data_IF_043876281562
#
_entry.id   IF_043876281562
#
_cell.length_a   1.000
_cell.length_b   1.000
_cell.length_c   1.000
_cell.angle_alpha   90.00
_cell.angle_beta   90.00
_cell.angle_gamma   90.00
#
_symmetry.space_group_name_H-M   'P 1'
#
loop_
_entity.id
_entity.type
_entity.pdbx_description
1 polymer ?
#
# COMPACT_ATOMS: atom_id res chain seq x y z
N UNK A 1 -16.69 24.10 -2.76
CA UNK A 1 -17.02 22.59 -2.83
C UNK A 1 -18.79 22.74 -3.60
N UNK A 2 -18.84 22.38 -4.37
CA UNK A 2 -20.35 21.89 -4.84
C UNK A 2 -20.97 21.00 -3.79
N UNK A 3 -21.48 20.81 -3.15
CA UNK A 3 -22.41 19.56 -2.69
C UNK A 3 -22.84 18.31 -3.59
N UNK A 4 -22.09 17.12 -3.28
CA UNK A 4 -22.80 15.96 -4.14
C UNK A 4 -24.65 15.51 -3.31
N UNK A 5 -25.19 14.92 -4.26
CA UNK A 5 -26.64 14.79 -3.93
C UNK A 5 -26.52 13.72 -3.14
N UNK A 6 -25.71 12.59 -3.10
CA UNK A 6 -24.87 11.69 -2.80
C UNK A 6 -24.86 12.04 -0.47
N UNK A 7 -24.70 13.27 -0.12
CA UNK A 7 -24.49 13.51 1.02
C UNK A 7 -26.53 13.97 1.27
N UNK A 8 -27.24 14.76 0.50
CA UNK A 8 -28.25 15.43 0.48
C UNK A 8 -29.20 14.17 0.48
N UNK A 9 -29.27 12.67 0.55
CA UNK A 9 -30.52 11.74 0.56
C UNK A 9 -30.78 11.61 1.77
N UNK A 10 -30.08 11.81 2.88
CA UNK A 10 -30.58 11.56 3.95
C UNK A 10 -31.46 12.89 4.73
N UNK A 11 -31.42 13.97 4.36
CA UNK A 11 -31.80 15.17 4.58
C UNK A 11 -33.03 15.81 3.60
N UNK A 12 -33.28 15.41 2.37
CA UNK A 12 -34.25 15.95 1.63
C UNK A 12 -35.46 14.60 1.75
N UNK A 13 -35.76 13.48 2.35
CA UNK A 13 -36.32 12.52 2.67
C UNK A 13 -36.69 12.44 4.30
N UNK A 14 -38.35 12.74 4.40
CA UNK A 14 -38.26 12.31 5.71
C UNK A 14 -39.36 10.93 5.98
N UNK A 15 -39.18 10.04 6.64
CA UNK A 15 -40.24 8.61 6.77
C UNK A 15 -41.59 9.27 6.98
N UNK A 16 -42.56 8.21 5.89
CA UNK A 16 -43.66 8.36 6.21
C UNK A 16 -44.07 6.97 6.70
N UNK A 17 -45.49 7.17 7.09
CA UNK A 17 -46.08 5.54 7.72
C UNK A 17 -47.76 6.20 7.41
N UNK A 18 -47.74 5.16 6.35
CA UNK A 18 -49.33 5.08 5.99
C UNK A 18 -49.72 3.94 7.01
N UNK A 19 -51.23 4.71 7.61
CA UNK A 19 -51.81 3.66 8.78
C UNK A 19 -52.78 2.29 8.06
N UNK A 20 -52.40 1.70 7.12
CA UNK A 20 -52.57 0.46 6.30
C UNK A 20 -52.04 -0.43 7.33
N UNK A 21 -52.29 -2.04 7.56
CA UNK A 21 -51.61 -2.91 8.14
C UNK A 21 -50.96 -4.05 7.69
N UNK A 22 -50.74 -3.56 6.29
CA UNK A 22 -50.32 -4.89 5.15
C UNK A 22 -49.33 -4.34 3.99
N UNK A 23 -48.91 -3.30 4.25
CA UNK A 23 -47.70 -2.93 3.33
C UNK A 23 -46.30 -3.44 4.19
N UNK A 24 -45.42 -3.86 3.90
CA UNK A 24 -44.06 -4.34 4.29
C UNK A 24 -42.88 -3.75 4.04
N UNK A 25 -43.02 -2.65 3.13
CA UNK A 25 -41.96 -1.31 2.79
C UNK A 25 -42.24 -0.06 3.51
N UNK A 26 -40.75 -0.15 4.19
CA UNK A 26 -40.90 1.40 4.77
C UNK A 26 -41.23 2.90 3.30
N UNK A 27 -41.77 3.37 3.51
CA UNK A 27 -41.87 4.48 2.57
C UNK A 27 -41.27 5.85 3.35
N UNK A 28 -41.26 6.81 1.72
CA UNK A 28 -40.25 8.28 2.16
C UNK A 28 -40.77 9.14 1.73
N UNK A 29 -41.10 10.21 1.95
CA UNK A 29 -41.72 11.31 1.37
C UNK A 29 -40.42 12.68 1.06
N UNK A 30 -40.43 13.05 -0.44
CA UNK A 30 -39.59 13.76 -0.20
C UNK A 30 -39.77 14.98 0.14
N UNK A 31 -39.21 16.06 0.77
CA UNK A 31 -39.79 17.04 1.33
C UNK A 31 -39.58 18.41 0.83
N UNK A 32 -39.60 18.61 -1.26
CA UNK A 32 -39.40 19.15 -1.81
C UNK A 32 -40.36 19.36 -2.57
N UNK A 33 -41.12 18.12 -3.26
CA UNK A 33 -42.30 18.05 -3.79
C UNK A 33 -43.16 17.13 -3.47
N UNK A 34 -42.77 16.77 -2.02
CA UNK A 34 -44.28 16.09 -1.13
C UNK A 34 -44.52 14.45 -2.20
N UNK A 35 -43.76 13.75 -2.91
CA UNK A 35 -43.69 13.02 -3.81
C UNK A 35 -43.37 11.48 -2.37
N UNK A 36 -44.30 10.86 -2.42
CA UNK A 36 -43.91 9.37 -1.70
C UNK A 36 -43.71 8.07 -2.73
N UNK A 37 -42.29 7.53 -2.00
CA UNK A 37 -41.65 6.64 -2.46
C UNK A 37 -41.57 5.22 -1.82
N UNK A 38 -40.93 4.09 -2.03
CA UNK A 38 -40.34 3.27 -1.17
C UNK A 38 -38.32 3.50 -0.88
N UNK A 39 -38.72 3.16 0.46
CA UNK A 39 -37.10 3.61 0.93
C UNK A 39 -36.19 2.94 -0.11
N UNK A 40 -35.60 3.29 -0.68
CA UNK A 40 -34.14 3.06 -1.72
C UNK A 40 -33.79 3.63 -1.86
N UNK A 41 -32.57 3.93 -1.62
CA UNK A 41 -31.53 4.90 -1.47
C UNK A 41 -30.86 5.22 -3.09
N UNK A 42 -31.21 4.42 -3.99
CA UNK A 42 -30.73 4.54 -5.57
C UNK A 42 -31.85 5.27 -6.29
N UNK A 43 -32.99 5.12 -5.79
CA UNK A 43 -34.39 5.61 -6.64
C UNK A 43 -34.57 6.74 -5.57
N UNK A 44 -34.16 7.16 -4.54
CA UNK A 44 -33.92 8.26 -4.09
C UNK A 44 -33.16 9.42 -4.79
N UNK A 45 -32.12 9.09 -5.21
CA UNK A 45 -31.16 9.69 -5.30
C UNK A 45 -31.01 10.25 -7.20
N UNK A 46 -31.79 9.37 -8.05
CA UNK A 46 -32.23 8.98 -9.23
C UNK A 46 -33.75 10.40 -9.18
N UNK A 47 -34.45 10.37 -7.51
CA UNK A 47 -35.98 11.59 -7.78
C UNK A 47 -35.36 12.56 -7.62
N UNK A 48 -33.94 12.89 -6.76
CA UNK A 48 -33.58 14.43 -6.74
C UNK A 48 -32.93 14.49 -7.91
N UNK A 49 -32.33 14.23 -9.04
CA UNK A 49 -31.76 14.87 -9.74
C UNK A 49 -33.17 15.02 -10.99
N UNK A 50 -34.48 14.48 -10.55
CA UNK A 50 -35.61 14.95 -11.22
C UNK A 50 -36.69 15.74 -10.47
N UNK A 51 -36.18 16.48 -9.58
CA UNK A 51 -37.39 17.29 -8.86
C UNK A 51 -37.22 18.58 -8.92
N UNK A 52 -37.85 19.18 -9.50
CA UNK A 52 -37.72 20.53 -10.11
C UNK A 52 -38.04 21.47 -8.71
N UNK A 53 -38.53 20.92 -7.80
CA UNK A 53 -38.30 21.75 -6.48
C UNK A 53 -37.18 21.86 -5.67
N UNK A 54 -36.73 20.49 -5.98
CA UNK A 54 -35.24 20.36 -5.17
C UNK A 54 -33.93 20.92 -6.15
N UNK A 55 -33.80 21.11 -7.57
CA UNK A 55 -33.32 21.88 -8.55
C UNK A 55 -33.55 23.37 -8.37
N UNK A 56 -34.80 23.99 -8.22
CA UNK A 56 -34.84 25.49 -7.62
C UNK A 56 -33.90 25.93 -6.74
N UNK A 57 -33.81 25.17 -5.40
CA UNK A 57 -33.22 25.31 -4.17
C UNK A 57 -32.19 24.84 -4.06
N UNK A 58 -31.34 24.21 -5.14
CA UNK A 58 -29.92 23.77 -5.20
C UNK A 58 -29.18 23.99 -6.98
N UNK A 59 -28.89 25.65 -6.76
CA UNK A 59 -28.97 25.51 -8.08
C UNK A 59 -27.33 25.04 -8.71
N UNK A 60 -26.21 24.82 -8.20
CA UNK A 60 -25.29 24.17 -8.07
C UNK A 60 -25.42 22.64 -8.38
N UNK A 61 -26.17 21.96 -7.77
CA UNK A 61 -27.14 20.51 -8.51
C UNK A 61 -27.59 20.50 -9.56
N UNK A 62 -28.00 21.86 -9.92
CA UNK A 62 -28.72 22.08 -11.39
C UNK A 62 -28.15 21.58 -12.79
N UNK A 63 -26.91 22.35 -12.54
CA UNK A 63 -25.34 22.76 -13.63
C UNK A 63 -24.90 21.08 -13.93
N UNK A 64 -24.84 20.52 -12.56
CA UNK A 64 -24.40 18.79 -12.72
C UNK A 64 -24.89 17.90 -13.48
N UNK A 65 -26.60 17.98 -13.21
CA UNK A 65 -27.70 17.25 -14.04
C UNK A 65 -27.81 17.32 -14.97
N UNK A 66 -27.51 18.42 -15.60
CA UNK A 66 -28.05 18.46 -16.97
C UNK A 66 -26.90 17.98 -17.88
N UNK A 67 -25.09 18.25 -17.35
CA UNK A 67 -24.46 17.25 -17.66
C UNK A 67 -24.45 15.42 -17.56
N UNK A 68 -25.00 15.36 -16.25
CA UNK A 68 -25.21 13.60 -16.70
C UNK A 68 -26.70 13.35 -17.47
N UNK A 69 -27.78 14.05 -17.80
CA UNK A 69 -28.32 13.87 -18.62
C UNK A 69 -27.95 14.11 -20.32
N UNK A 70 -27.14 15.10 -20.17
CA UNK A 70 -26.36 14.90 -21.76
C UNK A 70 -25.89 13.41 -22.19
N UNK A 71 -25.15 13.15 -21.47
CA UNK A 71 -24.39 12.11 -21.48
C UNK A 71 -25.48 10.58 -21.99
N UNK A 72 -26.32 10.55 -20.97
CA UNK A 72 -27.54 9.38 -21.11
C UNK A 72 -27.58 9.22 -22.62
N UNK A 73 -28.35 10.79 -22.95
CA UNK A 73 -28.98 10.95 -24.48
C UNK A 73 -27.95 10.37 -25.17
N UNK A 74 -26.55 10.55 -25.29
CA UNK A 74 -25.67 10.05 -26.33
C UNK A 74 -25.36 8.56 -26.03
N UNK A 75 -25.90 8.26 -25.48
CA UNK A 75 -25.36 6.30 -25.49
C UNK A 75 -26.87 5.64 -26.17
N UNK A 76 -28.16 6.75 -25.98
CA UNK A 76 -29.17 6.08 -26.68
C UNK A 76 -29.18 5.99 -28.14
N UNK A 77 -27.90 6.39 -28.74
CA UNK A 77 -28.02 6.81 -29.84
C UNK A 77 -26.89 5.63 -31.47
N UNK A 78 -26.41 4.57 -30.29
CA UNK A 78 -25.56 4.03 -30.95
C UNK A 78 -26.07 2.51 -31.42
N UNK A 79 -27.17 1.87 -30.26
CA UNK A 79 -27.41 0.53 -30.94
C UNK A 79 -28.67 0.50 -31.87
N UNK A 80 -28.91 1.48 -32.81
CA UNK A 80 -29.97 1.40 -33.78
C UNK A 80 -29.78 1.18 -35.01
N UNK A 81 -28.21 1.37 -35.79
CA UNK A 81 -28.25 1.11 -37.31
C UNK A 81 -27.49 -0.23 -37.48
N UNK A 82 -27.49 -1.49 -37.51
CA UNK A 82 -26.26 -2.34 -38.18
C UNK A 82 -27.16 -3.39 -38.83
N UNK A 83 -27.66 -2.55 -39.82
CA UNK A 83 -28.54 -4.15 -41.09
C UNK A 83 -28.16 -3.04 -42.49
N UNK A 84 -27.37 -3.20 -43.49
CA UNK A 84 -27.46 -3.25 -44.99
C UNK A 84 -25.91 -3.52 -45.74
N UNK A 85 -25.64 -4.09 -46.79
CA UNK A 85 -24.58 -4.49 -47.57
C UNK A 85 -24.39 -3.82 -48.65
N UNK A 86 -22.98 -3.81 -49.52
CA UNK A 86 -23.08 -3.50 -50.78
C UNK A 86 -23.47 -2.69 -51.59
N UNK A 87 -22.38 -1.73 -52.15
CA UNK A 87 -22.62 -0.92 -53.50
C UNK A 87 -21.33 -0.19 -53.81
N UNK A 88 -20.58 -0.52 -54.96
CA UNK A 88 -20.09 -0.12 -56.07
C UNK A 88 -19.07 0.91 -56.20
N UNK A 89 -18.13 1.21 -56.78
CA UNK A 89 -16.93 2.26 -57.54
C UNK A 89 -17.28 3.43 -57.85
N UNK A 90 -16.26 4.76 -57.45
CA UNK A 90 -15.66 4.91 -58.99
C UNK A 90 -14.29 5.97 -58.78
N UNK A 91 -13.78 6.32 -59.73
CA UNK A 91 -12.39 7.24 -60.10
C UNK A 91 -12.02 7.61 -61.38
N UNK A 92 -11.42 8.80 -61.84
CA UNK A 92 -10.32 9.41 -60.90
C UNK A 92 -10.47 11.30 -60.56
N UNK A 93 -9.75 12.18 -60.53
CA UNK A 93 -8.24 12.25 -61.13
C UNK A 93 -7.94 13.26 -60.37
N UNK A 94 -6.85 14.23 -60.33
CA UNK A 94 -5.18 13.59 -61.24
C UNK A 94 -4.52 14.69 -60.49
N UNK A 95 -2.86 14.96 -61.00
CA UNK A 95 -2.05 16.31 -61.02
C UNK A 95 -0.72 16.60 -60.47
N UNK A 96 -0.25 15.44 -59.95
CA UNK A 96 0.80 15.57 -59.84
C UNK A 96 2.21 16.55 -59.71
N UNK A 97 3.17 16.31 -59.26
CA UNK A 97 4.40 17.66 -59.93
C UNK A 97 5.32 18.55 -58.52
N UNK A 98 6.11 18.46 -58.52
CA UNK A 98 7.18 19.00 -58.05
C UNK A 98 8.31 20.25 -58.43
N UNK A 99 9.65 20.44 -57.20
CA UNK A 99 11.02 21.07 -57.67
C UNK A 99 10.91 22.80 -58.02
N UNK A 100 11.78 23.45 -57.99
CA UNK A 100 13.11 22.96 -57.40
C UNK A 100 14.11 24.69 -57.05
N UNK A 101 15.34 24.59 -56.88
CA UNK A 101 16.37 25.29 -56.16
C UNK A 101 16.73 26.81 -57.25
N UNK A 102 16.86 28.14 -56.01
CA UNK A 102 18.07 28.26 -55.90
C UNK A 102 18.23 30.34 -56.67
N UNK A 103 19.54 30.97 -57.15
CA UNK A 103 19.97 31.46 -55.79
C UNK A 103 20.84 32.55 -55.88
N UNK A 104 21.23 33.59 -54.84
CA UNK A 104 22.28 34.36 -54.47
C UNK A 104 21.99 35.48 -55.60
N UNK A 105 22.32 36.84 -54.04
CA UNK A 105 23.75 37.79 -54.35
C UNK A 105 23.30 39.15 -54.78
N UNK A 106 24.60 39.80 -54.35
CA UNK A 106 24.94 41.71 -54.61
C UNK A 106 23.65 42.23 -54.16
N UNK A 107 23.97 44.04 -54.08
CA UNK A 107 25.59 44.59 -53.17
C UNK A 107 24.93 45.93 -53.24
N UNK A 108 25.82 46.85 -52.88
CA UNK A 108 26.23 48.61 -52.89
C UNK A 108 25.54 48.96 -51.39
N UNK A 109 26.28 50.42 -51.08
CA UNK A 109 26.44 51.08 -49.92
C UNK A 109 26.28 52.39 -50.51
N UNK A 110 26.05 53.65 -49.42
CA UNK A 110 26.23 54.92 -49.79
C UNK A 110 26.04 55.62 -48.66
N UNK A 111 27.94 56.45 -48.48
CA UNK A 111 27.59 57.85 -47.40
C UNK A 111 27.36 58.42 -46.30
N UNK A 112 28.29 58.24 -45.28
CA UNK A 112 29.14 59.66 -44.28
C UNK A 112 28.27 60.68 -43.74
N UNK A 113 28.44 61.29 -42.48
CA UNK A 113 27.93 62.33 -41.94
C UNK A 113 29.19 63.78 -42.15
N UNK A 114 29.07 65.05 -41.55
CA UNK A 114 29.60 64.78 -40.31
C UNK A 114 28.93 66.12 -39.42
N UNK A 115 29.27 66.23 -37.96
CA UNK A 115 29.39 67.48 -37.68
C UNK A 115 29.02 67.82 -35.99
N UNK A 116 29.84 68.77 -34.95
CA UNK A 116 29.43 69.24 -33.93
C UNK A 116 30.54 70.55 -33.69
N UNK A 117 30.71 70.52 -32.48
CA UNK A 117 30.45 70.56 -31.09
C UNK A 117 29.73 71.58 -30.18
N UNK A 118 29.45 70.96 -28.86
CA UNK A 118 29.24 71.57 -27.26
C UNK A 118 29.08 73.14 -26.92
N UNK A 119 28.74 73.56 -25.53
CA UNK A 119 28.65 72.52 -24.71
C UNK A 119 27.53 73.25 -23.01
N UNK A 120 27.35 72.36 -22.51
CA UNK A 120 26.44 72.87 -20.74
C UNK A 120 25.67 73.87 -20.87
N UNK A 121 24.81 73.63 -19.49
CA UNK A 121 24.69 72.74 -18.41
C UNK A 121 23.81 72.40 -17.56
N UNK A 122 23.64 71.62 -16.58
CA UNK A 122 22.62 71.41 -15.49
C UNK A 122 21.42 71.10 -15.09
N UNK A 123 21.20 69.96 -15.56
CA UNK A 123 20.43 69.25 -13.52
C UNK A 123 21.55 68.32 -13.29
N UNK A 124 20.85 67.91 -11.87
CA UNK A 124 21.82 67.36 -11.13
C UNK A 124 21.81 65.52 -10.85
N UNK A 125 22.12 64.95 -10.66
CA UNK A 125 22.04 63.92 -10.29
C UNK A 125 23.07 63.22 -9.01
N UNK A 126 22.38 62.53 -8.20
CA UNK A 126 23.62 62.39 -7.14
C UNK A 126 24.15 60.57 -7.40
N UNK A 127 25.62 60.77 -7.85
CA UNK A 127 25.97 59.24 -7.73
C UNK A 127 25.84 58.06 -6.49
N UNK A 128 25.56 56.98 -6.76
CA UNK A 128 24.79 55.85 -5.34
C UNK A 128 26.37 54.67 -5.60
N UNK A 129 26.90 55.03 -4.43
CA UNK A 129 28.79 54.72 -4.71
C UNK A 129 28.44 53.03 -4.42
N UNK A 130 28.59 52.00 -5.38
CA UNK A 130 27.99 50.76 -5.50
C UNK A 130 28.69 49.63 -6.79
N UNK A 131 29.52 50.15 -7.62
CA UNK A 131 30.33 49.52 -8.85
C UNK A 131 32.04 50.01 -9.01
N UNK A 132 32.95 49.04 -8.41
CA UNK A 132 34.33 49.18 -8.46
C UNK A 132 34.69 47.96 -8.44
N UNK A 133 34.27 46.73 -9.48
CA UNK A 133 35.62 45.61 -9.40
C UNK A 133 35.48 45.45 -11.27
N UNK A 134 36.81 45.28 -11.80
CA UNK A 134 36.98 45.46 -12.86
C UNK A 134 37.34 44.08 -13.65
N UNK A 135 35.71 43.31 -14.95
CA UNK A 135 35.53 42.29 -15.30
C UNK A 135 37.02 41.67 -15.60
N UNK A 136 37.86 41.68 -15.82
CA UNK A 136 39.71 41.24 -15.95
C UNK A 136 39.97 40.92 -14.66
N UNK A 137 39.67 41.66 -12.94
CA UNK A 137 40.14 41.01 -11.98
C UNK A 137 39.39 39.95 -11.27
N UNK A 138 37.65 39.85 -11.85
CA UNK A 138 37.23 38.95 -11.70
C UNK A 138 37.73 37.61 -12.09
N UNK A 139 37.87 37.55 -13.12
CA UNK A 139 38.41 36.57 -14.19
C UNK A 139 39.93 36.09 -13.81
N UNK A 140 40.39 37.17 -13.41
CA UNK A 140 42.08 36.32 -12.98
C UNK A 140 42.04 35.33 -11.70
N UNK A 141 41.03 36.01 -11.00
CA UNK A 141 40.38 35.27 -9.40
C UNK A 141 40.02 34.14 -9.76
N UNK A 142 39.38 33.63 -10.69
CA UNK A 142 38.65 32.56 -11.39
C UNK A 142 39.74 31.39 -12.08
N UNK A 143 40.83 31.91 -12.49
CA UNK A 143 41.69 31.43 -13.26
C UNK A 143 43.09 30.51 -12.38
N UNK A 144 42.77 31.41 -10.89
CA UNK A 144 43.39 31.14 -9.78
C UNK A 144 42.93 29.67 -8.91
N UNK A 145 41.32 29.95 -8.86
CA UNK A 145 40.68 29.03 -8.43
C UNK A 145 40.76 27.46 -9.32
N UNK A 146 40.78 27.90 -10.48
CA UNK A 146 40.70 26.34 -11.12
C UNK A 146 42.09 26.03 -11.14
N UNK A 147 43.60 26.20 -11.13
CA UNK A 147 44.35 26.35 -10.56
C UNK A 147 44.60 25.40 -9.31
N UNK A 148 44.35 26.30 -8.79
CA UNK A 148 44.23 25.23 -7.38
C UNK A 148 43.42 24.17 -7.01
N UNK A 149 42.15 23.88 -7.69
CA UNK A 149 41.39 22.78 -7.66
C UNK A 149 41.98 21.58 -8.88
N UNK A 150 43.11 21.62 -9.95
CA UNK A 150 43.59 20.94 -10.48
C UNK A 150 44.93 20.59 -9.58
N UNK A 151 45.32 21.37 -8.70
CA UNK A 151 46.67 20.97 -8.22
C UNK A 151 46.14 19.98 -6.85
N UNK A 152 45.07 20.44 -6.14
CA UNK A 152 44.32 19.29 -5.35
C UNK A 152 43.85 17.75 -6.16
N UNK A 153 43.13 17.40 -7.06
CA UNK A 153 43.39 16.78 -8.02
C UNK A 153 44.33 15.78 -8.14
N UNK A 154 45.99 16.53 -8.40
CA UNK A 154 46.48 16.17 -8.70
C UNK A 154 47.34 15.20 -7.25
N UNK A 155 47.14 16.00 -6.30
CA UNK A 155 47.57 15.40 -4.85
C UNK A 155 46.57 14.30 -4.80
N UNK A 156 45.47 14.36 -4.97
CA UNK A 156 44.56 13.11 -4.82
C UNK A 156 44.87 11.56 -5.46
N UNK A 157 45.24 12.07 -7.06
CA UNK A 157 45.87 10.99 -7.38
C UNK A 157 47.18 10.34 -6.86
N UNK A 158 47.59 11.10 -6.23
CA UNK A 158 49.24 11.04 -6.16
C UNK A 158 48.96 9.64 -4.63
N UNK A 159 48.27 10.26 -4.20
CA UNK A 159 47.55 9.60 -2.97
C UNK A 159 47.02 8.25 -2.95
N UNK A 160 46.09 8.31 -4.14
CA UNK A 160 45.72 6.98 -4.41
C UNK A 160 46.37 5.91 -5.26
N UNK A 161 47.39 6.25 -5.69
CA UNK A 161 48.69 5.53 -6.13
C UNK A 161 49.55 5.27 -5.10
N UNK A 162 49.76 5.57 -4.11
CA UNK A 162 50.78 4.93 -2.82
C UNK A 162 49.60 4.22 -2.17
N UNK A 163 48.43 4.38 -1.90
CA UNK A 163 47.53 3.26 -0.90
C UNK A 163 47.30 1.93 -2.34
N UNK A 164 47.57 1.86 -3.69
CA UNK A 164 47.22 0.75 -4.22
C UNK A 164 48.82 0.05 -3.92
N UNK A 165 49.69 1.20 -4.41
CA UNK A 165 50.94 0.26 -3.92
C UNK A 165 51.12 -0.34 -2.36
N UNK A 166 50.65 0.48 -1.49
CA UNK A 166 50.75 -0.71 -0.31
C UNK A 166 50.24 -1.40 -0.52
N UNK A 167 48.87 -1.64 -1.12
CA UNK A 167 47.70 -2.72 -0.53
C UNK A 167 49.06 -4.15 -1.43
N UNK A 168 49.74 -3.52 -2.84
CA UNK A 168 49.91 -4.82 -3.62
C UNK A 168 51.09 -5.02 -2.67
N UNK A 169 51.99 -4.72 -1.86
CA UNK A 169 52.89 -5.01 -0.75
C UNK A 169 52.30 -5.59 0.05
N UNK A 170 51.29 -5.37 0.74
CA UNK A 170 50.54 -6.66 2.08
C UNK A 170 50.48 -7.82 1.47
N UNK A 171 49.87 -7.93 -0.21
CA UNK A 171 49.28 -8.94 -0.83
C UNK A 171 50.83 -9.96 -0.97
N UNK A 172 51.85 -9.32 -1.53
CA UNK A 172 53.10 -10.06 -1.52
C UNK A 172 53.50 -10.61 0.08
N UNK A 173 53.06 -10.24 0.85
CA UNK A 173 54.01 -10.70 2.18
C UNK A 173 52.64 -12.08 2.94
N UNK A 174 51.57 -12.38 2.13
CA UNK A 174 50.59 -13.53 2.64
C UNK A 174 51.44 -14.88 2.09
N UNK A 175 52.19 -15.65 3.27
CA UNK A 175 52.60 -17.07 3.22
C UNK A 175 51.49 -18.12 2.64
N UNK A 176 52.10 -19.06 1.28
CA UNK A 176 51.34 -19.62 0.67
C UNK A 176 51.15 -21.06 1.47
N UNK A 177 49.78 -21.36 2.36
CA UNK A 177 49.40 -22.44 3.00
C UNK A 177 48.87 -23.23 2.16
N UNK A 178 49.50 -24.34 2.13
CA UNK A 178 49.23 -25.86 1.11
C UNK A 178 48.26 -26.49 2.20
N UNK A 179 47.30 -27.06 1.80
CA UNK A 179 45.89 -28.11 2.27
C UNK A 179 47.20 -29.29 1.64
N UNK A 180 47.43 -30.10 2.81
CA UNK A 180 47.55 -31.65 2.22
C UNK A 180 46.11 -32.29 2.86
N UNK A 181 45.54 -33.51 2.04
CA UNK A 181 44.62 -34.46 2.51
C UNK A 181 45.06 -35.37 2.49
N UNK A 182 44.58 -36.47 3.25
CA UNK A 182 45.04 -38.10 4.07
C UNK A 182 43.98 -38.89 3.20
N UNK A 183 44.32 -39.77 2.42
CA UNK A 183 43.26 -40.87 1.88
C UNK A 183 43.18 -41.97 3.31
N UNK A 184 42.12 -42.71 3.52
CA UNK A 184 41.85 -44.08 3.87
C UNK A 184 40.73 -44.87 3.16
N UNK A 185 40.67 -45.97 3.38
CA UNK A 185 39.67 -46.93 2.73
C UNK A 185 38.39 -47.67 3.59
N UNK A 186 37.44 -48.34 2.96
CA UNK A 186 36.46 -48.77 3.49
C UNK A 186 36.36 -50.11 4.45
N UNK A 187 35.51 -50.43 5.26
CA UNK A 187 35.52 -52.11 5.57
C UNK A 187 34.13 -52.00 6.15
N UNK A 188 33.43 -53.65 6.15
CA UNK A 188 31.89 -53.19 6.39
C UNK A 188 31.39 -54.31 7.57
N UNK A 189 30.21 -53.71 8.60
CA UNK A 189 29.37 -54.90 9.04
C UNK A 189 30.29 -55.76 10.24
N UNK A 190 28.48 -56.16 10.84
CA UNK A 190 27.45 -55.80 11.48
C UNK A 190 27.18 -56.02 12.62
N UNK A 191 26.07 -55.50 12.90
CA UNK A 191 24.82 -56.11 14.38
C UNK A 191 25.72 -56.06 15.96
N UNK A 192 24.92 -55.51 16.81
CA UNK A 192 23.89 -56.29 17.46
C UNK A 192 23.01 -54.67 18.51
N UNK A 193 21.92 -55.60 18.88
CA UNK A 193 21.15 -54.86 20.29
C UNK A 193 21.19 -56.01 21.45
N UNK A 194 20.36 -55.80 22.40
CA UNK A 194 19.69 -54.82 22.95
C UNK A 194 19.89 -53.72 24.49
N UNK A 195 18.66 -53.17 24.84
CA UNK A 195 17.74 -53.13 25.98
C UNK A 195 18.62 -52.39 27.00
N UNK A 196 18.33 -51.73 27.60
CA UNK A 196 17.67 -51.48 29.07
C UNK A 196 17.00 -50.01 29.68
N UNK A 197 15.99 -50.20 30.21
CA UNK A 197 15.30 -49.25 30.95
C UNK A 197 15.34 -49.17 32.60
N UNK A 198 14.98 -48.84 33.55
CA UNK A 198 13.36 -48.23 34.07
C UNK A 198 13.40 -46.47 34.43
N UNK A 199 11.93 -46.45 34.41
CA UNK A 199 11.30 -45.92 35.46
C UNK A 199 11.54 -44.70 36.14
N UNK A 200 11.02 -43.21 36.28
CA UNK A 200 10.55 -42.66 37.54
C UNK A 200 9.12 -41.98 37.89
N UNK A 201 8.66 -41.74 38.35
CA UNK A 201 6.72 -40.59 38.91
C UNK A 201 6.89 -40.70 39.74
N UNK A 202 6.50 -39.57 40.10
CA UNK A 202 5.42 -39.14 40.44
C UNK A 202 4.44 -37.85 39.98
N UNK A 203 3.12 -37.72 39.67
CA UNK A 203 1.87 -38.34 40.75
C UNK A 203 1.66 -37.52 42.11
N UNK A 204 0.50 -36.13 41.47
CA UNK A 204 -0.67 -35.21 42.34
C UNK A 204 -0.60 -35.05 43.50
N UNK A 205 -0.37 -34.03 44.20
CA UNK A 205 -1.54 -32.97 44.81
C UNK A 205 -2.26 -31.68 43.82
N UNK A 206 -3.60 -31.56 43.76
CA UNK A 206 -5.09 -31.27 44.99
C UNK A 206 -4.62 -30.22 46.36
N UNK A 207 -4.92 -29.08 46.34
CA UNK A 207 -5.46 -28.41 46.95
C UNK A 207 -6.57 -27.71 46.81
N UNK A 208 -7.46 -27.51 47.64
CA UNK A 208 -9.11 -26.88 47.18
C UNK A 208 -9.78 -25.93 48.51
N UNK A 209 -9.59 -24.58 48.67
CA UNK A 209 -10.33 -23.43 49.55
C UNK A 209 -11.54 -23.10 48.89
N UNK A 210 -12.50 -23.67 50.11
CA UNK A 210 -14.06 -23.31 49.79
C UNK A 210 -14.57 -22.39 50.77
N UNK A 211 -14.71 -21.19 50.42
CA UNK A 211 -15.55 -20.24 50.98
C UNK A 211 -16.96 -19.87 50.73
N UNK A 212 -18.39 -20.17 50.97
CA UNK A 212 -19.09 -20.07 50.69
C UNK A 212 -20.29 -19.18 51.44
N UNK A 213 -21.46 -18.56 51.18
CA UNK A 213 -22.61 -17.67 51.61
C UNK A 213 -22.22 -16.72 51.21
N UNK A 214 -23.71 -15.37 50.78
CA UNK A 214 -24.77 -15.91 50.67
C UNK A 214 -25.79 -15.26 51.33
N UNK A 215 -26.64 -14.56 50.28
CA UNK A 215 -27.81 -13.70 50.49
C UNK A 215 -27.53 -12.54 50.92
N UNK A 216 -28.56 -11.41 50.74
CA UNK A 216 -29.92 -11.35 50.44
C UNK A 216 -30.68 -10.00 49.36
N UNK A 217 -31.52 -9.72 48.32
CA UNK A 217 -32.11 -9.38 47.30
C UNK A 217 -32.33 -7.61 48.02
N UNK A 218 -32.25 -6.63 46.99
CA UNK A 218 -32.65 -5.64 46.47
C UNK A 218 -32.91 -5.72 44.78
N UNK A 219 -34.05 -5.03 43.83
CA UNK A 219 -34.95 -4.12 44.63
C UNK A 219 -35.93 -3.54 42.90
N UNK A 220 -35.34 -2.87 42.24
CA UNK A 220 -36.05 -1.88 41.60
C UNK A 220 -35.54 -2.50 40.08
N UNK A 221 -36.39 -1.79 39.23
CA UNK A 221 -36.68 -2.13 37.99
C UNK A 221 -35.33 -1.96 37.04
N UNK A 222 -36.05 -2.40 35.39
CA UNK A 222 -34.65 -2.59 34.30
C UNK A 222 -35.67 -1.66 32.90
N UNK A 223 -34.25 -0.71 32.67
CA UNK A 223 -34.34 -0.45 31.32
C UNK A 223 -34.76 -1.22 30.52
N UNK A 224 -35.65 -0.33 28.66
CA UNK A 224 -36.31 -1.06 27.92
C UNK A 224 -34.93 -1.29 26.90
N UNK A 225 -34.82 -2.71 26.44
CA UNK A 225 -33.98 -3.01 25.23
C UNK A 225 -34.43 -2.57 24.03
N UNK A 226 -33.10 -1.67 23.90
CA UNK A 226 -33.30 -1.20 22.64
C UNK A 226 -32.75 -2.26 21.46
N UNK A 227 -33.41 -1.91 20.09
CA UNK A 227 -32.43 -3.36 19.11
C UNK A 227 -31.42 -2.99 17.88
N UNK A 228 -30.14 -3.16 19.24
CA UNK A 228 -29.11 -3.27 18.22
C UNK A 228 -28.87 -4.12 17.07
N UNK A 229 -29.01 -3.61 16.05
CA UNK A 229 -28.84 -4.55 14.74
C UNK A 229 -27.26 -4.86 15.35
N UNK A 230 -26.67 -5.98 15.35
CA UNK A 230 -25.33 -6.48 15.39
C UNK A 230 -24.73 -6.01 13.71
N UNK A 231 -23.82 -5.43 13.99
CA UNK A 231 -22.82 -4.57 12.65
C UNK A 231 -22.35 -6.11 12.31
N UNK A 232 -21.71 -6.24 11.34
CA UNK A 232 -21.62 -7.41 10.43
C UNK A 232 -20.14 -7.54 11.20
N UNK A 233 -19.63 -8.66 11.29
CA UNK A 233 -18.20 -9.19 12.12
C UNK A 233 -17.59 -9.07 10.83
N UNK A 234 -16.38 -8.99 10.27
CA UNK A 234 -15.82 -8.97 9.05
C UNK A 234 -14.65 -9.92 8.95
N UNK A 235 -14.58 -10.49 10.37
CA UNK A 235 -13.90 -12.04 10.66
C UNK A 235 -14.25 -13.25 10.68
N UNK A 236 -15.41 -13.54 9.68
CA UNK A 236 -15.81 -14.70 9.31
C UNK A 236 -15.82 -14.72 8.05
N UNK A 237 -15.30 -16.14 7.27
CA UNK A 237 -16.04 -16.01 6.02
C UNK A 237 -16.85 -16.46 5.09
N UNK A 238 -17.77 -16.00 4.04
CA UNK A 238 -18.52 -15.98 3.25
C UNK A 238 -18.92 -17.58 3.38
N UNK A 239 -19.62 -18.31 3.87
CA UNK A 239 -20.20 -20.02 3.32
C UNK A 239 -20.74 -19.86 2.14
N UNK A 240 -19.81 -20.90 1.34
CA UNK A 240 -20.13 -21.20 -0.22
C UNK A 240 -21.69 -21.71 -0.19
N UNK A 241 -22.37 -21.77 -1.37
CA UNK A 241 -23.55 -22.65 -1.33
C UNK A 241 -23.20 -24.23 -1.57
N UNK A 242 -22.25 -24.47 -1.87
CA UNK A 242 -22.09 -26.17 -1.57
C UNK A 242 -21.49 -26.58 0.04
N UNK A 243 -21.33 -25.77 1.14
CA UNK A 243 -21.53 -25.90 2.58
C UNK A 243 -22.73 -25.67 2.82
N UNK A 244 -23.34 -25.02 2.57
CA UNK A 244 -24.63 -24.66 2.99
C UNK A 244 -25.25 -26.13 2.63
N UNK A 245 -25.60 -26.49 1.03
CA UNK A 245 -26.37 -27.68 1.16
C UNK A 245 -25.65 -28.72 1.75
N UNK A 246 -24.43 -28.72 1.63
CA UNK A 246 -23.75 -30.10 2.75
C UNK A 246 -24.17 -29.68 4.35
N UNK A 247 -24.67 -28.68 4.69
CA UNK A 247 -24.82 -28.55 6.37
C UNK A 247 -26.46 -28.95 6.70
N UNK A 248 -27.05 -29.41 5.61
CA UNK A 248 -28.72 -29.51 5.60
C UNK A 248 -29.32 -30.63 5.19
N UNK A 249 -29.74 -32.25 5.75
CA UNK A 249 -30.63 -32.90 4.88
C UNK A 249 -31.94 -32.43 4.79
N UNK A 250 -32.69 -32.48 3.39
CA UNK A 250 -33.89 -32.56 3.88
C UNK A 250 -34.87 -33.74 4.39
N UNK A 251 -35.58 -32.76 4.72
CA UNK A 251 -36.90 -33.77 5.77
C UNK A 251 -38.22 -33.84 4.63
N UNK A 252 -38.50 -35.60 4.61
CA UNK A 252 -39.93 -35.58 4.14
C UNK A 252 -40.74 -34.42 4.08
N UNK A 253 -41.52 -34.02 2.64
CA UNK A 253 -42.69 -33.32 3.16
C UNK A 253 -43.44 -34.03 3.48
N UNK A 254 -44.71 -33.67 4.68
CA UNK A 254 -45.39 -33.87 4.83
C UNK A 254 -46.62 -33.45 4.44
N UNK A 255 -47.76 -34.23 3.68
CA UNK A 255 -48.94 -34.09 2.92
C UNK A 255 -49.46 -32.48 3.37
N UNK A 256 -49.70 -31.28 2.64
CA UNK A 256 -50.13 -30.01 2.94
C UNK A 256 -49.48 -29.33 3.98
N UNK A 257 -48.47 -29.16 3.59
CA UNK A 257 -46.84 -28.06 4.03
C UNK A 257 -46.86 -27.06 3.44
N UNK A 258 -47.24 -26.09 3.70
CA UNK A 258 -46.91 -24.98 2.74
C UNK A 258 -45.64 -24.33 2.50
N UNK A 259 -44.57 -24.67 2.97
CA UNK A 259 -42.66 -24.72 3.10
C UNK A 259 -42.09 -25.82 2.90
N UNK A 260 -41.01 -26.31 2.15
CA UNK A 260 -40.29 -27.43 2.16
C UNK A 260 -39.01 -26.88 3.57
N UNK A 261 -39.06 -27.88 4.42
CA UNK A 261 -37.71 -27.70 5.20
C UNK A 261 -36.53 -28.93 5.46
N UNK A 262 -35.92 -28.25 5.98
CA UNK A 262 -34.48 -28.94 5.85
C UNK A 262 -33.79 -28.96 7.28
N UNK A 263 -33.35 -30.16 7.67
CA UNK A 263 -32.42 -30.15 9.07
C UNK A 263 -30.76 -30.01 8.97
N UNK A 264 -30.39 -28.56 10.04
CA UNK A 264 -28.70 -29.04 10.02
C UNK A 264 -28.20 -29.49 10.78
N UNK A 265 -27.74 -30.74 9.93
CA UNK A 265 -26.59 -31.89 10.52
C UNK A 265 -26.30 -31.75 11.83
N UNK A 266 -25.66 -30.02 12.27
CA UNK A 266 -24.58 -30.05 12.95
C UNK A 266 -25.21 -29.59 14.24
N UNK A 267 -26.86 -29.66 14.31
CA UNK A 267 -27.27 -29.25 15.66
C UNK A 267 -29.10 -29.91 15.79
N UNK A 268 -29.29 -30.63 14.76
CA UNK A 268 -30.73 -31.16 14.32
C UNK A 268 -31.80 -30.10 14.43
N UNK A 269 -31.09 -28.93 13.99
CA UNK A 269 -32.17 -27.73 14.03
C UNK A 269 -33.11 -27.74 12.65
N UNK A 270 -34.37 -28.17 12.91
CA UNK A 270 -35.32 -27.96 11.78
C UNK A 270 -35.29 -26.35 10.60
N UNK A 271 -34.98 -25.87 9.63
CA UNK A 271 -35.37 -24.85 9.31
C UNK A 271 -36.15 -25.05 8.05
N UNK A 272 -36.76 -24.02 7.72
CA UNK A 272 -37.48 -23.57 5.90
C UNK A 272 -36.39 -23.73 5.26
N UNK A 273 -36.25 -24.52 3.65
CA UNK A 273 -35.07 -24.22 2.89
C UNK A 273 -35.18 -23.49 2.04
N UNK A 274 -34.33 -22.58 2.19
CA UNK A 274 -34.31 -20.81 2.45
C UNK A 274 -32.59 -20.75 2.42
N UNK A 275 -31.77 -20.63 1.78
CA UNK A 275 -30.46 -20.51 1.57
C UNK A 275 -29.57 -19.23 2.50
N UNK A 276 -30.83 -18.37 1.92
CA UNK A 276 -29.79 -17.06 2.85
C UNK A 276 -30.25 -17.15 4.20
N UNK A 277 -31.26 -17.62 5.00
CA UNK A 277 -31.84 -18.70 6.50
C UNK A 277 -30.72 -19.21 6.68
N UNK A 278 -30.66 -20.45 6.21
CA UNK A 278 -29.50 -21.41 5.94
C UNK A 278 -28.43 -21.00 6.36
N UNK A 279 -27.89 -19.49 5.49
CA UNK A 279 -26.33 -19.11 6.03
C UNK A 279 -26.50 -18.72 6.75
N UNK A 280 -27.16 -17.55 7.55
CA UNK A 280 -27.66 -16.85 9.38
C UNK A 280 -27.44 -17.92 10.00
N UNK A 281 -28.39 -19.01 9.98
CA UNK A 281 -28.30 -20.07 10.94
C UNK A 281 -26.97 -21.08 11.15
N UNK A 282 -26.34 -21.15 10.24
CA UNK A 282 -25.09 -21.64 10.50
C UNK A 282 -23.75 -20.67 10.90
N UNK A 283 -24.10 -19.16 10.49
CA UNK A 283 -23.36 -18.65 11.30
C UNK A 283 -23.33 -18.41 12.72
N UNK A 284 -24.33 -18.82 13.27
CA UNK A 284 -24.46 -19.09 14.66
C UNK A 284 -24.72 -20.38 15.58
N UNK A 285 -24.34 -21.44 14.44
CA UNK A 285 -24.61 -22.44 14.77
C UNK A 285 -23.60 -23.30 15.49
N UNK A 286 -23.56 -24.06 17.17
CA UNK A 286 -22.35 -24.36 17.81
C UNK A 286 -21.97 -25.33 17.33
N UNK A 287 -22.39 -26.76 16.83
CA UNK A 287 -21.57 -27.71 15.98
C UNK A 287 -20.70 -27.20 15.19
N UNK A 288 -21.01 -26.44 14.15
CA UNK A 288 -21.30 -25.79 12.86
C UNK A 288 -19.45 -24.90 12.95
N UNK A 289 -19.93 -23.91 13.99
CA UNK A 289 -19.26 -22.87 14.40
C UNK A 289 -17.49 -23.81 14.86
N UNK A 290 -17.88 -25.24 15.98
CA UNK A 290 -16.94 -25.93 16.18
C UNK A 290 -15.66 -26.36 15.28
N UNK A 291 -16.70 -26.96 14.07
CA UNK A 291 -16.15 -27.70 12.94
C UNK A 291 -16.06 -26.58 11.99
N UNK A 292 -15.87 -25.41 11.95
CA UNK A 292 -14.89 -24.55 11.04
C UNK A 292 -14.11 -23.88 11.83
N UNK A 293 -14.10 -24.13 13.23
CA UNK A 293 -12.67 -23.73 13.66
C UNK A 293 -11.57 -25.15 13.69
N UNK A 294 -11.91 -26.15 13.74
CA UNK A 294 -11.31 -27.47 13.45
C UNK A 294 -10.82 -27.36 12.21
N UNK A 295 -11.77 -26.94 11.29
CA UNK A 295 -11.59 -26.93 9.30
C UNK A 295 -10.74 -25.46 9.47
N UNK A 296 -9.63 -25.12 9.67
CA UNK A 296 -9.07 -24.25 9.05
C UNK A 296 -7.80 -24.68 8.54
N UNK A 297 -7.77 -25.41 7.46
CA UNK A 297 -6.16 -25.47 6.64
C UNK A 297 -7.30 -24.76 5.14
N UNK A 298 -6.91 -24.75 4.45
CA UNK A 298 -6.35 -24.33 2.66
C UNK A 298 -7.65 -23.52 2.38
N UNK A 299 -9.03 -23.38 3.03
CA UNK A 299 -10.07 -23.41 2.70
C UNK A 299 -10.26 -21.87 2.48
N UNK A 300 -9.39 -20.92 1.91
CA UNK A 300 -9.29 -19.65 1.10
C UNK A 300 -8.58 -19.54 0.11
N UNK A 301 -7.64 -20.85 0.01
CA UNK A 301 -6.84 -21.06 -1.80
C UNK A 301 -8.05 -21.42 -2.70
N UNK A 302 -7.88 -20.49 -3.92
CA UNK A 302 -8.36 -20.56 -5.17
C UNK A 302 -8.47 -22.38 -5.60
N UNK A 303 -7.46 -22.92 -5.01
CA UNK A 303 -6.88 -24.55 -5.95
C UNK A 303 -6.98 -24.89 -4.52
N UNK A 304 -7.67 -26.64 -4.20
CA UNK A 304 -7.54 -27.22 -3.10
C UNK A 304 -6.57 -28.40 -3.55
N UNK A 305 -5.72 -28.51 -2.51
CA UNK A 305 -5.39 -30.30 -2.08
C UNK A 305 -6.41 -31.53 -2.20
N UNK A 306 -5.90 -32.59 -3.15
CA UNK A 306 -6.91 -33.74 -2.87
C UNK A 306 -7.00 -34.52 -1.47
N UNK A 307 -8.15 -34.77 -1.87
CA UNK A 307 -8.77 -35.41 -0.51
C UNK A 307 -8.13 -36.28 0.74
N UNK A 308 -7.16 -37.40 -0.11
CA UNK A 308 -6.23 -38.21 0.39
C UNK A 308 -4.74 -37.39 0.82
N UNK A 309 -4.57 -36.44 0.44
CA UNK A 309 -3.21 -35.26 0.72
C UNK A 309 -3.19 -35.30 2.42
N UNK A 310 -2.08 -34.98 2.81
CA UNK A 310 -2.12 -34.95 3.92
C UNK A 310 -1.95 -33.15 4.66
N UNK A 311 -1.83 -32.43 3.33
CA UNK A 311 -1.63 -30.66 2.76
C UNK A 311 -2.83 -30.40 2.91
N UNK A 312 -4.14 -31.42 2.80
CA UNK A 312 -5.73 -31.16 3.05
C UNK A 312 -5.97 -30.82 4.07
N UNK A 313 -4.77 -31.52 5.45
CA UNK A 313 -5.83 -31.45 6.72
C UNK A 313 -4.89 -30.84 7.43
N UNK A 314 -3.51 -30.69 7.23
CA UNK A 314 -2.51 -30.50 8.40
C UNK A 314 -2.81 -28.67 8.56
N UNK A 315 -3.21 -29.02 10.15
CA UNK A 315 -3.04 -27.41 10.26
C UNK A 315 -1.97 -26.79 11.10
N UNK A 316 -1.41 -25.72 10.49
CA UNK A 316 -0.03 -25.29 10.73
C UNK A 316 -0.48 -24.36 12.08
N UNK A 317 0.12 -23.61 12.74
CA UNK A 317 0.27 -22.37 13.32
C UNK A 317 -0.02 -21.02 12.71
N UNK A 318 -1.38 -20.79 12.39
CA UNK A 318 -1.25 -19.39 12.06
C UNK A 318 -0.03 -18.17 12.67
N UNK A 319 0.53 -17.54 11.27
CA UNK A 319 1.12 -16.26 11.99
C UNK A 319 0.56 -15.33 12.23
N UNK A 320 0.97 -14.48 13.40
CA UNK A 320 0.40 -13.34 13.65
C UNK A 320 1.74 -12.14 13.68
N UNK A 321 0.85 -11.26 13.37
CA UNK A 321 1.78 -10.05 13.29
C UNK A 321 1.75 -8.70 14.60
N UNK A 322 2.74 -8.68 14.96
CA UNK A 322 3.12 -8.07 16.83
C UNK A 322 3.77 -6.57 16.03
N UNK A 323 3.33 -5.36 16.30
CA UNK A 323 4.22 -4.63 16.37
C UNK A 323 5.44 -4.00 16.98
N UNK A 324 6.28 -4.13 16.64
CA UNK A 324 7.48 -4.54 18.11
C UNK A 324 8.54 -2.69 17.77
N UNK A 325 8.95 -2.65 16.48
CA UNK A 325 9.70 -1.20 16.35
C UNK A 325 9.16 -0.28 15.18
N UNK A 326 9.08 0.91 16.06
CA UNK A 326 8.93 2.09 14.51
C UNK A 326 10.47 2.67 13.98
N UNK A 327 10.68 3.04 13.30
CA UNK A 327 11.90 4.09 12.66
C UNK A 327 11.87 4.95 11.97
N UNK A 328 12.18 6.33 11.83
CA UNK A 328 12.03 6.94 10.94
C UNK A 328 13.03 8.08 10.26
N UNK A 329 13.52 8.03 8.93
CA UNK A 329 14.75 7.77 8.52
C UNK A 329 14.94 9.27 7.37
N UNK A 330 15.85 10.01 7.92
CA UNK A 330 15.55 11.31 7.22
C UNK A 330 16.68 10.93 6.02
N UNK A 331 16.31 11.18 4.45
CA UNK A 331 17.45 10.79 3.70
C UNK A 331 17.14 11.96 2.59
N UNK A 332 18.66 12.04 1.50
CA UNK A 332 18.55 12.85 1.16
C UNK A 332 17.75 13.08 -0.45
N UNK A 333 17.50 14.06 -0.96
CA UNK A 333 16.70 13.98 -2.66
C UNK A 333 17.47 12.84 -3.38
N UNK A 334 16.30 12.55 -4.17
CA UNK A 334 16.57 10.51 -4.84
C UNK A 334 17.93 11.49 -5.77
N UNK A 335 19.08 10.32 -6.22
CA UNK A 335 19.69 10.50 -7.54
C UNK A 335 19.32 9.43 -8.81
N UNK A 336 18.74 9.61 -9.55
CA UNK A 336 18.40 8.65 -10.50
C UNK A 336 19.48 8.46 -10.88
N UNK A 337 20.13 7.38 -11.25
CA UNK A 337 20.97 6.48 -11.99
C UNK A 337 20.66 6.29 -13.27
N UNK A 338 19.59 5.82 -13.78
CA UNK A 338 19.07 6.15 -15.42
C UNK A 338 18.55 4.18 -15.34
N UNK A 339 18.37 4.00 -16.63
CA UNK A 339 18.22 2.48 -16.98
C UNK A 339 18.92 1.37 -16.51
N UNK A 340 18.72 0.39 -15.77
CA UNK A 340 19.63 -0.62 -15.65
C UNK A 340 18.61 -2.17 -15.69
N UNK A 341 19.38 -3.20 -15.89
CA UNK A 341 18.96 -4.54 -16.75
C UNK A 341 17.23 -4.98 -16.13
N UNK A 342 16.77 -4.09 -14.76
CA UNK A 342 15.61 -4.52 -14.55
C UNK A 342 14.88 -3.55 -14.23
N UNK A 343 14.85 -2.34 -14.73
CA UNK A 343 14.28 -0.81 -14.48
C UNK A 343 15.31 0.29 -14.10
N UNK A 344 14.16 1.43 -14.56
CA UNK A 344 14.77 2.39 -13.82
C UNK A 344 15.37 2.78 -12.64
N UNK A 345 16.85 2.78 -12.02
CA UNK A 345 17.64 2.57 -11.31
C UNK A 345 17.78 4.20 -10.41
N UNK A 346 17.28 4.29 -9.13
CA UNK A 346 17.41 5.57 -8.08
C UNK A 346 18.05 5.17 -7.24
N UNK A 347 19.11 5.83 -6.38
CA UNK A 347 19.75 6.10 -5.23
C UNK A 347 19.67 7.08 -4.33
N UNK A 348 19.14 6.69 -2.89
CA UNK A 348 18.97 7.32 -1.72
C UNK A 348 19.65 7.26 -0.45
N UNK A 349 20.68 7.81 -0.01
CA UNK A 349 20.74 8.27 1.20
C UNK A 349 20.61 8.80 2.04
N UNK A 350 20.57 7.79 3.16
CA UNK A 350 20.12 8.94 4.81
C UNK A 350 21.21 9.02 4.96
N UNK A 351 20.31 10.75 5.51
CA UNK A 351 21.37 11.72 6.91
C UNK A 351 21.06 10.98 7.90
N UNK A 352 20.32 9.92 8.75
CA UNK A 352 20.44 9.82 9.94
C UNK A 352 18.81 9.78 9.94
N UNK A 353 18.40 9.13 11.29
CA UNK A 353 17.32 9.21 11.94
C UNK A 353 17.12 8.84 13.75
N UNK A 354 15.61 8.54 13.66
CA UNK A 354 15.57 7.49 15.16
C UNK A 354 14.59 6.69 15.28
N UNK A 355 14.93 5.54 15.61
CA UNK A 355 13.72 4.38 16.02
C UNK A 355 13.76 4.06 17.39
N UNK A 356 12.22 3.30 17.67
CA UNK A 356 12.12 2.68 19.42
C UNK A 356 11.14 1.81 18.57
N UNK A 357 11.05 0.64 19.92
CA UNK A 357 10.31 -0.32 19.99
C UNK A 357 10.12 -1.34 21.28
N UNK A 358 9.98 -2.48 21.20
CA UNK A 358 9.83 -3.45 22.18
C UNK A 358 11.39 -3.56 23.15
N UNK A 359 11.93 -3.59 22.72
CA UNK A 359 13.50 -3.69 22.84
C UNK A 359 14.58 -2.87 22.73
N UNK A 360 13.71 -1.64 22.30
CA UNK A 360 14.89 -1.14 22.52
C UNK A 360 14.43 0.95 21.96
N UNK A 361 15.29 1.96 21.81
CA UNK A 361 15.15 2.75 20.89
C UNK A 361 16.75 3.56 20.83
N UNK A 362 16.97 4.10 19.84
CA UNK A 362 17.52 5.02 19.05
C UNK A 362 18.21 5.86 18.07
N UNK A 363 18.98 5.78 17.16
CA UNK A 363 19.41 6.37 16.18
C UNK A 363 19.55 5.70 14.94
N UNK A 364 19.16 6.23 13.56
CA UNK A 364 19.90 5.54 12.55
C UNK A 364 20.61 6.62 12.31
N UNK A 365 21.74 5.74 11.69
CA UNK A 365 23.22 6.25 11.86
C UNK A 365 22.86 7.45 9.80
N UNK A 366 23.96 8.25 9.77
CA UNK A 366 24.03 8.26 8.50
C UNK A 366 25.27 7.51 7.94
N UNK A 367 24.83 7.79 6.50
CA UNK A 367 25.18 6.99 5.06
C UNK A 367 24.66 5.42 4.90
N UNK A 368 24.00 4.86 5.70
CA UNK A 368 23.45 3.95 4.77
C UNK A 368 22.29 4.52 3.61
N UNK A 369 22.05 2.99 3.12
CA UNK A 369 21.62 3.53 1.42
C UNK A 369 20.15 3.00 1.35
N UNK A 370 19.40 3.40 0.46
CA UNK A 370 18.35 2.93 -0.12
C UNK A 370 18.28 2.78 -1.86
N UNK A 371 18.39 1.18 -2.54
CA UNK A 371 18.18 1.70 -4.10
C UNK A 371 17.43 0.85 -4.42
N UNK A 372 16.80 2.01 -5.20
CA UNK A 372 15.55 1.28 -5.71
C UNK A 372 15.26 1.08 -7.24
N UNK A 373 14.76 0.38 -7.34
CA UNK A 373 14.49 0.12 -9.11
C UNK A 373 12.59 0.31 -9.51
N UNK A 374 12.48 1.27 -10.15
CA UNK A 374 11.61 1.65 -10.84
C UNK A 374 10.97 0.69 -12.10
N UNK A 375 9.76 0.02 -11.98
CA UNK A 375 9.64 -1.11 -13.00
C UNK A 375 8.19 -0.17 -14.15
N UNK A 376 7.45 -0.77 -15.04
CA UNK A 376 6.43 -0.57 -15.28
C UNK A 376 5.42 -0.35 -14.24
N UNK A 377 4.15 0.77 -14.50
CA UNK A 377 3.46 1.53 -13.94
C UNK A 377 3.79 1.89 -12.80
N UNK A 378 5.36 2.39 -12.49
CA UNK A 378 5.98 3.01 -11.30
C UNK A 378 6.10 1.93 -10.37
N UNK A 379 5.44 0.84 -10.30
CA UNK A 379 5.55 0.02 -9.17
C UNK A 379 7.27 -0.04 -8.93
N UNK A 380 8.26 0.52 -7.67
CA UNK A 380 9.34 0.49 -7.35
C UNK A 380 9.71 -0.88 -6.32
N UNK A 381 11.07 -1.94 -6.62
CA UNK A 381 11.51 -2.56 -5.42
C UNK A 381 12.15 -1.88 -4.72
N UNK A 382 12.38 -2.14 -3.80
CA UNK A 382 13.19 -1.28 -2.53
C UNK A 382 14.40 -2.22 -1.74
N UNK A 383 15.79 -1.12 -1.88
CA UNK A 383 16.65 -2.73 -1.80
C UNK A 383 17.74 -1.84 -0.46
N UNK A 384 17.68 -2.12 1.03
CA UNK A 384 18.28 -0.12 1.86
C UNK A 384 18.49 -0.94 2.59
N UNK A 385 19.95 -0.50 3.33
CA UNK A 385 20.56 -0.91 4.23
C UNK A 385 21.43 -0.27 4.98
N UNK A 386 20.81 -0.12 6.33
CA UNK A 386 20.84 0.95 7.36
C UNK A 386 21.67 0.15 8.51
N UNK A 387 22.68 1.50 9.41
CA UNK A 387 22.88 1.17 10.48
C UNK A 387 22.32 1.59 11.77
N UNK A 388 21.68 1.00 12.79
CA UNK A 388 20.64 1.72 13.89
C UNK A 388 22.12 1.28 15.20
N UNK A 389 21.86 2.43 16.07
CA UNK A 389 22.38 2.61 17.26
C UNK A 389 21.41 3.13 18.18
N UNK A 390 22.00 1.99 19.05
CA UNK A 390 20.96 2.22 20.95
C UNK A 390 21.34 3.31 21.01
N UNK A 391 20.39 3.92 22.36
CA UNK A 391 20.80 5.00 23.29
C UNK A 391 21.34 4.31 24.72
N UNK A 392 21.92 3.15 24.64
CA UNK A 392 22.39 3.12 25.99
C UNK A 392 23.54 3.41 26.10
N UNK A 393 24.03 3.28 27.74
CA UNK A 393 25.64 3.91 28.34
C UNK A 393 26.65 2.97 27.16
N UNK A 394 26.50 1.77 26.95
CA UNK A 394 27.09 1.08 25.83
C UNK A 394 26.73 0.82 24.83
N UNK A 395 26.05 1.64 23.49
CA UNK A 395 25.63 1.68 22.67
C UNK A 395 25.80 0.15 21.21
N UNK A 396 24.88 -0.57 21.37
CA UNK A 396 24.90 -2.05 20.46
C UNK A 396 24.77 -1.23 19.19
N UNK A 397 25.07 -1.66 17.76
CA UNK A 397 25.32 -1.70 16.87
C UNK A 397 24.32 -2.71 15.79
N UNK A 398 23.51 -2.08 15.28
CA UNK A 398 22.35 -3.35 14.54
C UNK A 398 22.39 -3.10 13.16
N UNK A 399 22.49 -3.82 12.27
CA UNK A 399 22.38 -3.93 10.73
C UNK A 399 20.90 -3.79 10.93
N UNK A 400 20.45 -3.35 9.48
CA UNK A 400 19.06 -3.33 9.37
C UNK A 400 18.82 -3.46 8.44
N UNK A 401 18.26 -4.52 7.00
CA UNK A 401 18.42 -4.53 5.99
C UNK A 401 16.95 -4.99 5.65
N UNK A 402 16.32 -3.99 4.54
CA UNK A 402 15.02 -4.05 4.16
C UNK A 402 14.98 -4.18 2.39
N UNK A 403 14.02 -5.03 2.11
CA UNK A 403 13.54 -5.94 0.47
C UNK A 403 12.03 -5.12 0.74
N UNK A 404 11.53 -4.70 -0.15
CA UNK A 404 10.54 -4.60 -0.45
C UNK A 404 9.67 -4.09 -1.70
N UNK A 405 8.50 -3.27 -2.07
CA UNK A 405 7.84 -3.00 -2.76
C UNK A 405 7.10 -1.74 -2.56
N UNK A 406 7.13 -1.03 -3.36
CA UNK A 406 5.37 -0.20 -3.45
C UNK A 406 4.95 0.05 -4.57
N UNK A 407 3.20 0.06 -4.34
CA UNK A 407 2.61 0.07 -5.26
C UNK A 407 0.86 0.56 -5.08
N UNK A 408 0.48 0.87 -6.46
CA UNK A 408 -0.55 2.30 -6.50
C UNK A 408 -1.28 1.96 -7.39
N UNK A 409 -2.46 3.19 -7.62
CA UNK A 409 -2.66 3.73 -8.52
C UNK A 409 -1.80 4.90 -9.45
N UNK A 410 -1.35 4.81 -10.89
CA UNK A 410 -0.16 5.48 -11.22
C UNK A 410 -0.31 6.87 -11.09
N UNK A 411 -1.24 7.28 -11.32
CA UNK A 411 -1.51 8.90 -11.06
C UNK A 411 -0.86 9.35 -9.62
N UNK A 412 -0.96 8.12 -8.59
CA UNK A 412 -0.51 8.62 -7.36
C UNK A 412 0.70 7.84 -6.89
N UNK A 413 1.02 7.10 -7.86
CA UNK A 413 2.83 6.81 -7.74
C UNK A 413 4.04 8.13 -8.65
N UNK A 414 2.52 8.60 -9.38
CA UNK A 414 3.53 10.11 -9.80
C UNK A 414 3.99 10.71 -9.07
N UNK A 415 2.57 11.57 -8.50
CA UNK A 415 2.70 12.29 -7.22
C UNK A 415 3.70 11.53 -5.69
N UNK A 416 3.70 10.31 -5.91
CA UNK A 416 4.52 10.05 -4.53
C UNK A 416 6.40 10.23 -5.04
N UNK A 417 6.67 10.75 -6.29
CA UNK A 417 7.87 11.21 -6.68
C UNK A 417 8.32 12.61 -6.43
N UNK A 418 7.41 13.21 -6.45
CA UNK A 418 7.45 14.39 -6.07
C UNK A 418 7.57 14.70 -4.15
N UNK A 419 8.19 15.33 -3.86
CA UNK A 419 8.50 15.30 -2.49
C UNK A 419 7.49 16.19 -1.56
N UNK A 420 6.49 17.30 -2.58
CA UNK A 420 5.74 18.29 -1.81
C UNK A 420 4.78 17.70 -2.03
N UNK A 421 3.99 16.64 -2.94
CA UNK A 421 2.96 16.39 -3.25
C UNK A 421 2.98 15.06 -2.46
N UNK A 422 3.81 14.15 -1.94
CA UNK A 422 3.54 13.48 -1.57
C UNK A 422 3.53 13.44 -0.16
N UNK A 423 3.65 14.56 0.94
CA UNK A 423 3.45 14.92 2.01
C UNK A 423 1.93 14.73 2.29
N UNK A 424 1.10 14.93 0.83
CA UNK A 424 -0.43 15.09 1.05
C UNK A 424 -1.32 13.48 0.64
N UNK A 425 -0.76 12.54 0.54
CA UNK A 425 -1.13 11.37 0.07
C UNK A 425 -1.05 10.28 1.45
N UNK A 426 -1.80 10.10 1.20
CA UNK A 426 -2.47 9.09 2.85
C UNK A 426 -1.62 8.01 2.64
N UNK A 427 -1.60 7.25 3.58
CA UNK A 427 -0.18 6.17 3.16
C UNK A 427 -1.32 4.53 2.96
N UNK A 428 -2.31 5.06 3.50
CA UNK A 428 -3.10 3.99 3.20
C UNK A 428 -3.96 3.47 1.73
N UNK A 429 -3.38 4.70 0.46
CA UNK A 429 -3.68 4.82 -0.82
C UNK A 429 -2.82 3.90 -1.62
N UNK A 430 -1.84 3.57 -0.77
CA UNK A 430 -1.04 2.61 -1.48
C UNK A 430 -0.13 1.66 -0.68
N UNK A 431 0.17 0.65 -1.55
CA UNK A 431 0.52 -0.52 -0.92
C UNK A 431 2.52 -0.45 -0.55
N UNK A 432 3.26 0.08 0.12
CA UNK A 432 4.06 0.24 0.86
C UNK A 432 4.79 -0.68 1.88
N UNK A 433 5.04 -2.13 1.23
CA UNK A 433 5.59 -3.54 2.39
C UNK A 433 6.76 -3.83 2.38
N UNK A 434 7.37 -4.38 3.02
CA UNK A 434 8.10 -4.75 3.33
C UNK A 434 8.89 -6.24 4.07
N UNK A 435 9.97 -6.72 3.89
CA UNK A 435 10.59 -7.30 4.84
C UNK A 435 11.59 -6.57 5.44
N UNK A 436 12.29 -7.23 6.81
CA UNK A 436 13.33 -6.69 7.18
C UNK A 436 13.98 -7.63 7.95
N UNK A 437 15.64 -7.45 7.91
CA UNK A 437 16.32 -8.56 8.91
C UNK A 437 17.18 -7.56 9.32
N UNK A 438 17.39 -8.06 10.75
CA UNK A 438 18.10 -7.34 11.75
C UNK A 438 19.64 -8.21 11.81
N UNK A 439 20.67 -7.60 12.39
CA UNK A 439 21.76 -8.47 12.31
C UNK A 439 22.55 -7.87 13.29
N UNK A 440 23.19 -8.34 14.64
CA UNK A 440 23.96 -7.72 15.37
C UNK A 440 24.64 -8.60 15.93
N UNK A 441 25.97 -8.17 16.57
CA UNK A 441 27.07 -9.34 17.43
C UNK A 441 26.99 -9.13 19.00
N UNK A 442 25.93 -8.27 19.58
CA UNK A 442 25.70 -7.66 20.76
C UNK A 442 24.80 -9.00 21.69
N UNK A 443 25.29 -9.59 22.85
CA UNK A 443 24.21 -10.34 23.08
C UNK A 443 23.33 -10.14 24.30
N UNK A 444 23.25 -8.43 24.34
CA UNK A 444 21.66 -8.40 24.80
C UNK A 444 20.60 -8.28 23.88
N UNK A 445 21.08 -7.90 22.53
CA UNK A 445 20.37 -7.99 21.20
C UNK A 445 19.93 -9.29 20.20
N UNK A 446 20.89 -10.22 21.17
CA UNK A 446 20.45 -11.31 20.01
C UNK A 446 19.56 -12.23 19.65
N UNK A 447 18.26 -12.09 20.62
CA UNK A 447 17.09 -12.35 20.06
C UNK A 447 16.54 -11.98 18.22
N UNK A 448 17.04 -10.69 18.13
CA UNK A 448 16.69 -9.99 17.18
C UNK A 448 16.83 -10.75 16.05
N UNK A 449 18.50 -11.19 16.00
CA UNK A 449 18.59 -12.04 14.60
C UNK A 449 18.35 -13.19 14.57
N UNK A 450 17.21 -13.67 15.40
CA UNK A 450 16.42 -14.56 14.94
C UNK A 450 14.92 -14.37 14.43
N UNK A 451 14.44 -12.91 14.70
CA UNK A 451 13.10 -12.80 13.99
C UNK A 451 13.34 -12.58 12.73
N UNK A 452 11.77 -12.96 12.50
CA UNK A 452 11.23 -12.38 11.13
C UNK A 452 10.43 -11.29 10.93
N UNK A 453 11.05 -10.22 10.43
CA UNK A 453 10.12 -8.72 10.43
C UNK A 453 9.24 -8.60 9.29
N UNK A 454 8.03 -7.84 9.34
CA UNK A 454 6.97 -8.14 7.80
C UNK A 454 7.14 -5.99 8.37
N UNK A 455 7.41 -4.98 7.11
CA UNK A 455 6.92 -3.81 7.48
C UNK A 455 5.89 -3.12 6.77
N UNK A 456 5.14 -2.18 7.10
CA UNK A 456 4.55 -1.26 6.58
C UNK A 456 5.11 0.15 6.48
N UNK A 457 5.61 0.97 5.11
CA UNK A 457 6.68 1.46 5.04
C UNK A 457 5.49 2.80 4.43
N UNK A 458 5.95 4.39 4.71
CA UNK A 458 5.41 5.43 3.90
C UNK A 458 6.46 6.31 3.68
N UNK A 459 6.42 7.50 3.01
CA UNK A 459 7.25 8.40 2.40
C UNK A 459 6.76 9.96 2.97
N UNK A 460 6.98 10.70 3.46
CA UNK A 460 6.63 11.71 4.12
C UNK A 460 8.07 12.84 3.44
N UNK A 461 7.80 13.42 1.99
CA UNK A 461 8.67 14.07 1.69
C UNK A 461 9.94 13.64 1.65
N UNK A 462 10.73 14.26 2.63
CA UNK A 462 12.34 13.54 2.57
C UNK A 462 12.53 12.72 3.90
N UNK A 463 11.71 12.39 4.02
CA UNK A 463 11.42 11.26 5.37
C UNK A 463 11.13 10.08 4.85
N UNK A 464 11.50 8.95 5.48
CA UNK A 464 10.65 7.73 5.44
C UNK A 464 10.67 6.55 6.69
N UNK A 465 9.24 6.57 6.88
CA UNK A 465 8.77 5.78 8.65
C UNK A 465 8.20 4.30 7.45
N UNK A 466 8.89 3.46 8.71
CA UNK A 466 8.77 2.22 8.69
C UNK A 466 7.71 1.94 10.29
N UNK A 467 6.66 1.43 9.94
CA UNK A 467 6.73 -0.05 11.33
C UNK A 467 7.00 -1.14 10.91
N UNK A 468 7.33 -1.84 11.50
CA UNK A 468 8.10 -2.97 11.53
C UNK A 468 7.25 -3.83 12.48
N UNK A 469 6.70 -4.97 11.93
CA UNK A 469 5.73 -6.18 12.46
C UNK A 469 6.47 -7.22 12.71
N UNK A 470 7.08 -8.07 13.91
CA UNK A 470 7.74 -9.05 14.36
C UNK A 470 6.40 -10.45 13.79
N UNK A 471 6.85 -11.27 12.84
CA UNK A 471 6.15 -12.57 13.25
C UNK A 471 6.26 -13.61 14.12
N UNK A 472 5.11 -14.07 14.86
CA UNK A 472 5.15 -14.99 16.21
C UNK A 472 5.05 -16.61 15.07
#
# INVERSE_FOLDING_TARGET
MPRQVDEDVHRAFTEYRAEEPNKKCALVQCIYCQSTRAKNTTRQKQHLLQCDSYLASHPEVALHATSAQAQLAYQSTEENNVEGHNGDRDAPADADVSYGDGPSAMDVSSMTAPGGPQPNPALGFTPNPRINGTPVQQQQQQQQQQQQQQQQQQQQLQQQQQQQQQQQQQQQQQPQVHPQFPHSQSQLQPSSQPQSRPRGRPSLAALAARASGGGSVDGSPAPKRQKTYKTFNPALPELSLKEVHAAFADEPVKEGAKCVSARCTYCNQVRAKNISRQREHLLVCPGFQQTIKEKIPANNLKHQFDEDDVASSLSLPVPTLDLDFRMSIRVKPKITVGPGNFGQQSWISATGGQWAGRWGKGIVMPGGQDTQTTVQDLATCISARYLLQTNDEHPALIICTIRGWWTGELDLMERLQDPVAADNIAPHRYKFRVSMELETGDDRYNDINMCVFLGSGCRRGAEVVYDAYRVS
#
